data_IF_394210878672
#
_entry.id   IF_394210878672
#
_cell.length_a   1.000
_cell.length_b   1.000
_cell.length_c   1.000
_cell.angle_alpha   90.00
_cell.angle_beta   90.00
_cell.angle_gamma   90.00
#
_symmetry.space_group_name_H-M   'P 1'
#
loop_
_entity.id
_entity.type
_entity.pdbx_description
1 polymer ?
#
# COMPACT_ATOMS: atom_id res chain seq x y z
N UNK A 1 -13.13 10.09 17.49
CA UNK A 1 -12.04 10.48 16.35
C UNK A 1 -11.67 9.56 15.58
N UNK A 2 -10.56 8.59 15.65
CA UNK A 2 -10.16 7.71 14.16
C UNK A 2 -10.72 7.30 13.66
N UNK A 3 -11.68 6.49 14.13
CA UNK A 3 -12.74 5.77 13.01
C UNK A 3 -13.49 6.94 12.17
N UNK A 4 -13.47 7.82 12.55
CA UNK A 4 -14.44 8.92 11.53
C UNK A 4 -13.47 9.25 10.99
N UNK A 5 -11.87 9.44 11.10
CA UNK A 5 -11.67 10.27 10.18
C UNK A 5 -10.91 8.80 9.54
N UNK A 6 -10.85 7.75 9.60
CA UNK A 6 -10.17 7.05 9.00
C UNK A 6 -12.21 6.85 7.77
N UNK A 7 -13.43 6.90 7.87
CA UNK A 7 -14.27 7.28 7.00
C UNK A 7 -14.29 8.22 6.49
N UNK A 8 -13.72 9.72 7.21
CA UNK A 8 -13.50 10.32 6.65
C UNK A 8 -12.04 10.17 5.11
N UNK A 9 -11.12 9.49 5.18
CA UNK A 9 -10.11 9.09 4.51
C UNK A 9 -10.95 8.12 3.33
N UNK A 10 -11.76 7.07 3.82
CA UNK A 10 -12.01 6.47 2.51
C UNK A 10 -13.54 6.47 2.24
N UNK A 11 -14.02 6.90 3.14
CA UNK A 11 -15.54 7.11 3.02
C UNK A 11 -16.16 5.70 3.43
N UNK A 12 -17.61 6.06 3.49
CA UNK A 12 -18.46 5.33 4.04
C UNK A 12 -19.27 4.08 3.02
N UNK A 13 -19.44 3.05 3.49
CA UNK A 13 -20.55 2.32 2.71
C UNK A 13 -21.60 2.71 3.19
N UNK A 14 -22.97 2.99 1.89
CA UNK A 14 -24.17 3.34 2.24
C UNK A 14 -24.89 2.30 3.45
N UNK A 15 -24.75 2.20 4.74
CA UNK A 15 -26.40 1.20 4.89
C UNK A 15 -27.43 2.09 6.13
N UNK A 16 -28.35 1.15 5.94
CA UNK A 16 -29.68 1.88 6.24
C UNK A 16 -29.76 2.73 7.54
N UNK A 17 -28.86 2.15 8.45
CA UNK A 17 -28.92 2.51 10.05
C UNK A 17 -27.82 3.45 9.76
N UNK A 18 -26.52 3.37 9.26
CA UNK A 18 -25.58 4.54 9.08
C UNK A 18 -25.93 6.16 8.38
N UNK A 19 -26.89 6.18 7.39
CA UNK A 19 -26.94 7.57 6.45
C UNK A 19 -26.63 8.28 7.07
N UNK A 20 -27.38 8.95 7.67
CA UNK A 20 -27.02 10.39 8.18
C UNK A 20 -25.35 10.74 8.96
N UNK A 21 -25.09 9.72 9.26
CA UNK A 21 -23.37 9.93 10.10
C UNK A 21 -22.59 10.11 8.58
N UNK A 22 -23.43 9.51 7.27
CA UNK A 22 -22.25 9.50 6.24
C UNK A 22 -23.05 10.25 5.74
N UNK A 23 -23.76 10.96 5.39
CA UNK A 23 -23.88 12.41 5.19
C UNK A 23 -23.41 13.29 6.05
N UNK A 24 -22.98 13.87 6.90
CA UNK A 24 -22.50 14.19 7.65
C UNK A 24 -21.25 14.24 7.77
N UNK A 25 -20.01 13.25 7.21
CA UNK A 25 -18.92 12.80 6.83
C UNK A 25 -18.54 13.32 5.63
N UNK A 26 -19.34 13.25 4.85
CA UNK A 26 -19.40 13.53 3.36
C UNK A 26 -18.53 12.61 2.25
N UNK A 27 -18.05 13.12 1.07
CA UNK A 27 -17.11 12.74 0.18
C UNK A 27 -16.04 12.39 0.73
N UNK A 28 -15.37 11.18 0.40
CA UNK A 28 -13.65 10.52 0.26
C UNK A 28 -13.12 11.51 0.39
N UNK A 29 -12.23 11.70 1.28
CA UNK A 29 -10.97 12.37 1.18
C UNK A 29 -9.77 11.84 -0.19
N UNK A 30 -9.84 10.51 0.29
CA UNK A 30 -8.82 9.90 -0.78
C UNK A 30 -9.00 9.36 -2.01
N UNK A 31 -7.99 9.29 -2.94
CA UNK A 31 -8.19 8.88 -4.44
C UNK A 31 -6.54 8.22 -4.93
N UNK A 32 -6.88 7.41 -4.89
CA UNK A 32 -5.43 6.30 -5.33
C UNK A 32 -5.55 6.24 -6.64
N UNK A 33 -4.02 6.31 -6.96
CA UNK A 33 -3.75 6.54 -8.58
C UNK A 33 -2.85 4.93 -8.70
N UNK A 34 -3.18 4.20 -10.29
CA UNK A 34 -3.06 2.66 -10.77
C UNK A 34 -1.31 3.47 -10.57
N UNK A 35 -0.77 1.92 -9.60
CA UNK A 35 1.09 2.62 -9.88
C UNK A 35 1.75 1.93 -11.01
N UNK A 36 2.08 2.84 -11.95
CA UNK A 36 2.56 2.35 -13.36
C UNK A 36 4.07 1.45 -12.82
N UNK A 37 4.58 1.22 -13.62
CA UNK A 37 6.17 0.49 -13.13
C UNK A 37 7.31 1.81 -13.67
N UNK A 38 7.72 2.19 -12.77
CA UNK A 38 8.66 3.57 -13.10
C UNK A 38 10.04 3.76 -14.21
N UNK A 39 9.33 4.21 -15.42
CA UNK A 39 9.79 4.52 -16.37
C UNK A 39 11.94 3.99 -16.16
N UNK A 40 12.04 5.29 -15.24
CA UNK A 40 13.73 4.83 -15.58
C UNK A 40 14.01 3.61 -15.13
N UNK A 41 13.34 2.99 -13.80
CA UNK A 41 14.12 1.87 -13.38
C UNK A 41 13.24 0.80 -14.66
N UNK A 42 12.63 0.49 -15.02
CA UNK A 42 12.06 -0.39 -16.34
C UNK A 42 13.45 -0.34 -17.49
N UNK A 43 13.41 0.84 -18.06
CA UNK A 43 14.86 1.36 -19.04
C UNK A 43 16.09 0.92 -18.60
N UNK A 44 16.87 1.36 -17.09
CA UNK A 44 17.89 0.65 -16.51
C UNK A 44 18.00 -0.75 -16.12
N UNK A 45 17.21 -1.65 -15.71
CA UNK A 45 16.99 -2.67 -15.15
C UNK A 45 16.52 -3.64 -15.66
N UNK A 46 15.41 -3.50 -16.91
CA UNK A 46 14.72 -4.83 -17.50
C UNK A 46 15.48 -4.57 -19.03
N UNK A 47 15.15 -3.28 -19.71
CA UNK A 47 15.62 -3.02 -20.74
C UNK A 47 17.05 -3.51 -21.32
N UNK A 48 17.59 -2.38 -20.33
CA UNK A 48 19.26 -2.72 -20.60
C UNK A 48 19.42 -3.91 -20.32
N UNK A 49 19.09 -4.84 -19.87
CA UNK A 49 19.35 -6.37 -19.34
C UNK A 49 18.69 -7.55 -19.72
N UNK A 50 17.74 -7.19 -20.71
CA UNK A 50 17.00 -8.19 -21.41
C UNK A 50 16.47 -8.91 -20.68
N UNK A 51 15.64 -8.47 -19.11
CA UNK A 51 14.79 -9.13 -18.04
C UNK A 51 13.76 -9.14 -18.19
N UNK A 52 12.51 -10.06 -17.64
CA UNK A 52 10.99 -9.80 -17.97
C UNK A 52 10.81 -8.97 -16.46
N UNK A 53 9.78 -8.18 -16.51
CA UNK A 53 9.04 -7.85 -15.25
C UNK A 53 8.59 -8.47 -14.24
N UNK A 54 8.67 -9.61 -14.06
CA UNK A 54 8.08 -10.85 -13.46
C UNK A 54 8.63 -12.23 -13.74
N UNK A 55 9.01 -12.92 -12.77
CA UNK A 55 9.33 -14.48 -12.69
C UNK A 55 8.11 -15.47 -12.25
N UNK A 56 8.32 -16.77 -12.63
CA UNK A 56 7.27 -17.75 -11.83
C UNK A 56 8.00 -18.46 -10.66
N UNK A 57 8.00 -18.16 -9.58
CA UNK A 57 7.88 -18.83 -8.16
C UNK A 57 7.20 -19.84 -7.78
N UNK A 58 8.04 -20.84 -7.95
CA UNK A 58 7.96 -22.48 -7.36
C UNK A 58 7.19 -22.52 -5.52
N UNK A 59 5.87 -22.60 -5.53
CA UNK A 59 6.52 -23.15 -4.23
C UNK A 59 5.40 -24.45 -3.81
N UNK A 60 5.90 -25.34 -2.73
CA UNK A 60 6.06 -26.76 -2.74
C UNK A 60 5.21 -27.40 -1.70
N UNK A 61 4.15 -28.04 -1.50
CA UNK A 61 3.60 -28.33 -0.20
C UNK A 61 4.65 -29.76 0.01
N UNK A 62 5.57 -29.42 1.26
CA UNK A 62 6.17 -30.43 1.76
C UNK A 62 5.08 -31.79 2.62
N UNK A 63 4.88 -32.92 2.41
CA UNK A 63 4.24 -33.85 2.86
C UNK A 63 5.38 -34.50 4.45
N UNK A 64 4.91 -33.59 5.65
CA UNK A 64 5.53 -34.16 6.81
C UNK A 64 6.04 -35.30 7.23
N UNK A 65 5.23 -36.20 7.04
CA UNK A 65 5.35 -37.61 6.92
C UNK A 65 6.27 -38.49 6.00
N UNK A 66 6.11 -38.08 4.93
CA UNK A 66 6.82 -38.96 3.46
C UNK A 66 8.15 -38.40 3.41
N UNK A 67 8.04 -36.82 3.49
CA UNK A 67 9.31 -36.05 2.96
C UNK A 67 9.04 -35.67 1.74
N UNK A 68 8.09 -35.90 1.17
CA UNK A 68 8.17 -35.85 -0.51
C UNK A 68 7.36 -34.38 -0.36
N UNK A 69 7.46 -33.87 -1.86
CA UNK A 69 7.39 -32.50 -2.22
C UNK A 69 6.22 -33.23 -3.42
N UNK A 70 5.21 -33.31 -3.70
CA UNK A 70 4.02 -33.25 -4.26
C UNK A 70 3.34 -32.05 -5.19
N UNK A 71 3.15 -32.31 -6.31
CA UNK A 71 2.70 -31.19 -6.86
C UNK A 71 2.97 -29.59 -6.96
N UNK A 72 4.60 -29.16 -7.30
CA UNK A 72 4.70 -27.83 -7.26
C UNK A 72 3.90 -27.16 -7.93
N UNK A 73 3.06 -25.88 -7.61
CA UNK A 73 2.85 -24.96 -7.72
C UNK A 73 3.78 -23.68 -8.18
N UNK A 74 3.42 -23.42 -9.69
CA UNK A 74 3.90 -22.33 -10.10
C UNK A 74 3.03 -20.46 -9.92
N UNK A 75 3.60 -19.47 -9.99
CA UNK A 75 2.68 -18.22 -9.15
C UNK A 75 3.61 -17.25 -9.95
N UNK A 76 3.21 -16.76 -10.81
CA UNK A 76 4.13 -15.34 -11.37
C UNK A 76 4.00 -14.57 -10.54
N UNK A 77 5.33 -13.41 -10.51
CA UNK A 77 4.87 -12.37 -9.29
C UNK A 77 6.22 -11.24 -9.79
N UNK A 78 5.53 -10.20 -9.56
CA UNK A 78 7.10 -9.39 -9.97
C UNK A 78 8.35 -9.40 -9.63
N UNK A 79 9.13 -9.33 -10.24
CA UNK A 79 10.34 -9.18 -9.74
C UNK A 79 10.76 -8.37 -8.27
N UNK A 80 11.96 -8.86 -7.79
CA UNK A 80 12.30 -8.47 -5.85
C UNK A 80 12.89 -6.88 -6.36
N UNK A 81 12.63 -6.30 -6.37
CA UNK A 81 13.19 -4.58 -6.22
C UNK A 81 12.52 -3.57 -7.63
N UNK A 82 11.36 -3.89 -7.81
CA UNK A 82 10.32 -3.56 -8.76
C UNK A 82 10.26 -2.11 -8.58
N UNK A 83 10.15 -0.98 -8.96
CA UNK A 83 9.66 -0.09 -8.80
C UNK A 83 8.47 0.95 -9.21
N UNK A 84 8.05 1.64 -8.63
CA UNK A 84 6.32 2.15 -9.06
C UNK A 84 6.54 3.45 -8.84
N UNK A 85 5.55 3.99 -10.09
CA UNK A 85 5.39 5.47 -9.65
C UNK A 85 4.18 5.27 -9.12
N UNK A 86 4.14 5.54 -7.78
CA UNK A 86 2.85 5.64 -6.57
C UNK A 86 2.27 7.11 -6.36
N UNK A 87 1.25 7.02 -6.52
CA UNK A 87 0.61 8.70 -6.43
C UNK A 87 -1.15 8.05 -5.53
N UNK A 88 -1.30 9.45 -4.88
CA UNK A 88 -2.58 9.30 -4.27
C UNK A 88 -2.89 10.95 -4.73
N UNK A 89 -4.54 11.27 -3.80
CA UNK A 89 -4.70 12.59 -3.76
C UNK A 89 -5.36 12.95 -2.44
N UNK A 90 -4.94 13.31 -1.77
CA UNK A 90 -5.76 14.24 -0.44
C UNK A 90 -6.58 15.05 -0.41
N UNK A 91 -8.00 15.38 -0.83
CA UNK A 91 -9.01 16.40 -0.27
C UNK A 91 -8.72 17.21 1.05
N UNK A 92 -8.81 18.60 1.59
CA UNK A 92 -9.15 18.99 2.44
C UNK A 92 -10.19 19.21 2.62
N UNK A 93 -11.34 19.23 3.74
CA UNK A 93 -12.17 20.13 3.83
C UNK A 93 -12.09 20.79 5.16
N UNK A 94 -12.46 21.75 5.50
CA UNK A 94 -12.85 22.82 6.38
C UNK A 94 -11.67 22.67 7.49
N UNK A 95 -10.46 22.42 7.31
CA UNK A 95 -9.62 22.10 7.97
C UNK A 95 -9.00 21.56 8.46
N UNK A 96 -9.80 19.97 7.80
CA UNK A 96 -9.27 18.95 8.25
C UNK A 96 -8.12 18.37 8.06
N UNK A 97 -6.96 18.20 9.67
CA UNK A 97 -5.78 17.84 8.94
C UNK A 97 -5.94 15.91 9.10
N UNK A 98 -5.83 15.38 7.60
CA UNK A 98 -5.83 14.12 7.84
C UNK A 98 -4.71 13.79 7.55
N UNK A 99 -3.44 14.37 7.23
CA UNK A 99 -2.41 13.93 6.95
C UNK A 99 -1.20 13.02 7.67
N UNK A 100 -1.05 12.97 9.05
CA UNK A 100 -0.56 12.16 9.99
C UNK A 100 -1.09 10.86 9.90
N UNK A 101 -2.51 10.53 9.89
CA UNK A 101 -3.13 9.64 9.72
C UNK A 101 -2.85 8.85 8.33
N UNK A 102 -2.89 9.44 7.43
CA UNK A 102 -1.85 9.12 5.96
C UNK A 102 -1.09 8.12 6.18
N UNK A 103 -0.21 8.74 6.87
CA UNK A 103 1.62 8.62 6.82
C UNK A 103 1.39 7.23 8.10
N UNK A 104 1.09 7.64 8.50
CA UNK A 104 0.89 6.55 9.32
C UNK A 104 -0.01 4.97 9.03
N UNK A 105 -0.98 5.40 8.06
CA UNK A 105 -1.50 4.09 7.55
C UNK A 105 -0.64 3.54 6.55
N UNK A 106 0.55 4.49 5.31
CA UNK A 106 1.68 4.25 4.80
C UNK A 106 2.27 3.69 5.22
N UNK A 107 2.81 3.90 6.32
CA UNK A 107 3.88 2.81 7.46
C UNK A 107 3.32 1.61 8.00
N UNK A 108 2.46 1.70 7.88
CA UNK A 108 1.52 0.27 8.48
C UNK A 108 1.67 -0.84 7.77
N UNK A 109 1.52 -0.14 6.01
CA UNK A 109 1.74 -1.36 4.96
C UNK A 109 3.12 -1.79 4.37
N UNK A 110 3.97 -0.92 5.10
CA UNK A 110 5.48 -1.34 4.91
C UNK A 110 5.72 -2.57 5.87
N UNK A 111 4.81 -2.25 6.97
CA UNK A 111 4.85 -3.05 8.18
C UNK A 111 4.54 -5.07 7.91
N UNK A 112 3.37 -4.58 7.08
CA UNK A 112 2.17 -5.67 6.45
C UNK A 112 2.77 -5.88 5.09
N UNK A 113 1.76 -6.42 4.45
CA UNK A 113 2.08 -6.77 2.75
C UNK A 113 0.82 -6.96 1.70
N UNK A 114 1.41 -5.94 0.84
CA UNK A 114 0.15 -5.95 -0.40
C UNK A 114 -0.22 -6.59 -1.33
N UNK A 115 -1.13 -7.21 -0.98
CA UNK A 115 -1.37 -8.63 -2.32
C UNK A 115 -1.18 -9.69 -0.91
N UNK A 116 -1.47 -10.61 -2.19
CA UNK A 116 -1.58 -11.91 -1.99
C UNK A 116 -0.46 -12.61 -1.21
N UNK A 117 -0.36 -13.92 -0.63
CA UNK A 117 0.99 -14.62 0.04
C UNK A 117 1.69 -13.70 1.04
N UNK A 118 1.03 -12.45 1.52
CA UNK A 118 2.08 -12.18 2.37
C UNK A 118 2.79 -13.19 3.19
N UNK A 119 2.53 -13.82 3.88
CA UNK A 119 2.95 -14.69 4.98
C UNK A 119 4.05 -15.35 4.50
N UNK A 120 3.89 -15.48 2.89
CA UNK A 120 5.12 -16.49 2.34
C UNK A 120 6.40 -15.25 1.50
N UNK A 121 6.27 -14.22 2.20
CA UNK A 121 7.20 -13.28 1.45
C UNK A 121 6.62 -12.66 0.02
N UNK A 122 6.02 -12.84 0.14
CA UNK A 122 5.59 -11.69 -1.26
C UNK A 122 4.67 -10.00 -0.52
N UNK A 123 4.50 -9.34 -1.59
CA UNK A 123 4.01 -8.27 -1.08
C UNK A 123 4.69 -6.91 -0.46
N UNK A 124 5.98 -7.24 -0.09
CA UNK A 124 6.66 -6.50 0.98
C UNK A 124 6.83 -5.30 -0.20
N UNK A 125 6.43 -4.13 0.49
CA UNK A 125 6.96 -2.88 -0.25
C UNK A 125 7.65 -1.88 0.65
N UNK A 126 7.99 -0.56 0.11
CA UNK A 126 8.73 0.72 0.88
C UNK A 126 8.29 1.35 0.27
N UNK A 127 7.90 2.56 0.69
CA UNK A 127 8.06 3.84 -0.22
C UNK A 127 9.17 4.83 0.39
N UNK A 128 9.24 5.58 -1.09
CA UNK A 128 10.79 6.28 -1.31
C UNK A 128 10.18 7.80 -2.09
N UNK A 129 10.68 8.44 -1.85
CA UNK A 129 11.35 10.19 -2.17
C UNK A 129 9.54 11.03 -2.06
N UNK A 130 8.93 10.11 -1.12
CA UNK A 130 7.48 10.81 -1.04
C UNK A 130 7.34 12.53 -0.87
N UNK A 131 6.68 12.80 -1.33
CA UNK A 131 6.46 14.93 -0.90
C UNK A 131 5.09 14.95 -1.61
N UNK A 132 4.90 16.30 -1.27
CA UNK A 132 3.75 16.91 -1.64
C UNK A 132 3.97 17.51 -3.31
N UNK A 133 3.18 17.28 -4.03
CA UNK A 133 3.53 17.84 -5.55
C UNK A 133 3.46 19.36 -5.26
N UNK A 134 4.43 19.63 -5.92
CA UNK A 134 5.07 21.17 -5.33
C UNK A 134 5.08 21.82 -4.58
N UNK A 135 5.26 20.90 -3.27
CA UNK A 135 5.67 21.38 -1.92
C UNK A 135 6.72 20.27 -1.36
N UNK A 136 6.34 20.02 0.13
CA UNK A 136 7.54 19.69 1.12
C UNK A 136 7.72 17.92 0.82
N UNK A 137 9.12 17.84 1.32
CA UNK A 137 9.30 16.10 1.22
C UNK A 137 8.43 15.46 2.39
N UNK A 138 8.09 14.46 2.55
CA UNK A 138 7.34 13.79 3.27
C UNK A 138 7.81 12.14 3.54
N UNK A 139 8.33 12.52 5.29
CA UNK A 139 8.95 11.39 6.11
C UNK A 139 7.40 10.30 6.90
N UNK A 140 7.80 8.88 6.54
CA UNK A 140 6.70 8.40 7.59
C UNK A 140 6.95 8.10 8.69
N UNK A 141 6.57 7.71 9.80
CA UNK A 141 6.35 7.86 11.10
C UNK A 141 7.26 6.86 11.49
N UNK A 142 8.29 6.73 12.05
CA UNK A 142 9.40 5.45 12.79
C UNK A 142 8.76 4.64 13.39
N UNK A 143 7.44 4.71 14.33
CA UNK A 143 6.64 4.34 15.02
C UNK A 143 5.34 4.68 14.62
N UNK A 144 4.54 3.82 13.79
CA UNK A 144 2.96 4.10 13.49
C UNK A 144 2.00 3.43 14.85
N UNK A 145 2.40 3.18 15.59
CA UNK A 145 1.46 2.73 16.83
C UNK A 145 2.13 3.70 18.14
N UNK A 146 2.53 4.65 18.00
CA UNK A 146 3.02 5.90 18.89
C UNK A 146 1.57 6.58 19.43
N UNK A 147 0.94 6.37 19.89
CA UNK A 147 -0.55 7.71 20.62
C UNK A 147 0.17 8.99 20.08
N UNK A 148 -0.62 9.88 19.84
CA UNK A 148 -0.04 11.02 18.90
C UNK A 148 0.88 11.80 20.24
N UNK A 149 2.12 12.33 19.08
CA UNK A 149 2.75 13.39 19.88
C UNK A 149 1.95 14.64 20.05
N UNK A 150 0.96 14.69 20.65
CA UNK A 150 0.24 16.23 20.68
C UNK A 150 1.26 16.71 22.05
N UNK A 151 1.80 18.08 21.19
CA UNK A 151 2.67 18.66 22.26
C UNK A 151 2.21 20.49 21.40
#
# INVERSE_FOLDING_TARGET
>A
TDAENLLRLFGGAPDKEADEKIKAIGPTRLAFWDCALNKTWKEEILDKRNLLATEAKSENTINRISGTADNPRFTERVIAGSQFDFRLSLKVHDGEDLLPLLLQGLKLLELDSLGGSGSRGYGKIEFKDLKIIDGEALTLPDNPFAEGASS
#
